data_IF_210169524114
#
_entry.id   IF_210169524114
#
_cell.length_a   1.000
_cell.length_b   1.000
_cell.length_c   1.000
_cell.angle_alpha   90.00
_cell.angle_beta   90.00
_cell.angle_gamma   90.00
#
_symmetry.space_group_name_H-M   'P 1'
#
loop_
_entity.id
_entity.type
_entity.pdbx_description
1 polymer ?
#
# COMPACT_ATOMS: atom_id res chain seq x y z
N UNK A 1 3.63 28.54 -3.86
CA UNK A 1 4.11 28.52 -1.98
C UNK A 1 5.39 27.97 -1.76
N UNK A 2 5.76 28.57 -0.60
CA UNK A 2 7.17 28.35 0.46
C UNK A 2 6.97 26.78 0.91
N UNK A 3 7.96 26.58 0.83
CA UNK A 3 8.08 24.75 1.31
C UNK A 3 8.22 24.87 3.04
N UNK A 4 8.56 25.89 3.46
CA UNK A 4 8.38 26.10 4.88
C UNK A 4 6.75 26.55 5.20
N UNK A 5 5.83 26.65 4.81
CA UNK A 5 4.66 26.47 5.53
C UNK A 5 4.19 25.01 5.77
N UNK A 6 4.52 24.21 4.79
CA UNK A 6 4.61 22.92 4.58
C UNK A 6 5.11 21.91 6.15
N UNK A 7 6.96 22.28 5.93
CA UNK A 7 7.40 22.38 7.10
C UNK A 7 7.13 22.76 8.89
N UNK A 8 6.05 24.03 8.81
CA UNK A 8 5.53 24.65 10.10
C UNK A 8 4.21 23.73 10.20
N UNK A 9 3.32 23.43 9.12
CA UNK A 9 2.08 22.39 9.34
C UNK A 9 2.44 21.25 9.83
N UNK A 10 3.39 20.63 9.01
CA UNK A 10 4.22 18.97 9.76
C UNK A 10 4.58 18.92 11.04
N UNK A 11 5.27 20.06 11.66
CA UNK A 11 5.47 20.51 13.35
C UNK A 11 4.41 20.53 13.93
N UNK A 12 3.30 21.17 13.78
CA UNK A 12 1.98 21.26 14.84
C UNK A 12 1.45 19.55 14.39
N UNK A 13 1.37 19.02 13.73
CA UNK A 13 0.77 17.99 13.25
C UNK A 13 1.70 17.00 14.41
N UNK A 14 2.95 16.63 14.20
CA UNK A 14 4.05 15.84 14.69
C UNK A 14 3.70 16.42 16.43
N UNK A 15 3.57 17.72 16.65
CA UNK A 15 3.65 17.95 18.01
C UNK A 15 2.15 17.53 19.08
N UNK A 16 0.61 16.86 18.01
CA UNK A 16 -0.32 16.59 18.84
C UNK A 16 -0.32 14.98 18.51
N UNK A 17 -0.45 14.59 19.48
CA UNK A 17 -1.57 13.03 19.27
C UNK A 17 -2.96 12.90 19.08
N UNK A 18 -3.89 13.85 18.88
CA UNK A 18 -5.26 14.01 18.97
C UNK A 18 -5.60 14.16 17.54
N UNK A 19 -6.56 13.51 17.20
CA UNK A 19 -6.74 13.11 15.60
C UNK A 19 -7.33 14.42 15.37
N UNK A 20 -8.28 14.94 15.74
CA UNK A 20 -9.15 16.05 15.51
C UNK A 20 -8.00 17.05 15.58
N UNK A 21 -7.19 17.53 16.31
CA UNK A 21 -6.25 18.84 16.01
C UNK A 21 -5.40 18.74 14.45
N UNK A 22 -4.64 16.99 14.47
CA UNK A 22 -4.46 16.89 13.54
C UNK A 22 -4.71 16.98 11.82
N UNK A 23 -6.18 16.98 11.87
CA UNK A 23 -7.20 17.03 10.71
C UNK A 23 -7.82 18.54 10.92
N UNK A 24 -7.22 19.22 11.93
CA UNK A 24 -7.67 20.68 11.68
C UNK A 24 -6.14 21.66 11.16
N UNK A 25 -5.12 20.83 11.60
CA UNK A 25 -3.65 21.68 11.06
C UNK A 25 -3.84 21.05 8.95
N UNK A 26 -4.35 19.67 8.99
CA UNK A 26 -4.68 19.69 7.96
C UNK A 26 -5.68 20.68 6.89
N UNK A 27 -6.43 21.10 7.80
CA UNK A 27 -7.52 21.38 6.57
C UNK A 27 -6.94 22.67 6.39
N UNK A 28 -6.14 23.71 7.35
CA UNK A 28 -5.27 24.83 7.16
C UNK A 28 -4.14 24.61 6.41
N UNK A 29 -3.63 23.62 6.03
CA UNK A 29 -2.76 23.60 5.06
C UNK A 29 -3.25 23.57 3.50
N UNK A 30 -4.11 22.88 3.75
CA UNK A 30 -4.84 22.41 2.45
C UNK A 30 -5.29 23.85 1.79
N UNK A 31 -6.53 24.72 2.51
CA UNK A 31 -6.82 25.69 2.57
C UNK A 31 -6.11 26.52 1.46
N UNK A 32 -4.26 26.88 2.23
CA UNK A 32 -3.51 27.75 2.09
C UNK A 32 -2.70 26.90 1.06
N UNK A 33 -2.76 25.99 0.70
CA UNK A 33 -2.03 25.39 -1.05
C UNK A 33 -2.91 25.90 -2.24
N UNK A 34 -1.94 26.00 -3.31
CA UNK A 34 -2.52 26.42 -4.33
C UNK A 34 -3.31 25.14 -4.56
N UNK A 35 -4.12 25.65 -5.48
CA UNK A 35 -4.89 24.53 -6.74
C UNK A 35 -3.92 24.04 -7.07
N UNK A 36 -3.11 24.12 -8.09
CA UNK A 36 -2.29 23.59 -9.04
C UNK A 36 -1.21 22.56 -8.29
N UNK A 37 -0.56 22.98 -6.69
CA UNK A 37 0.04 22.44 -6.02
C UNK A 37 -0.44 21.25 -4.95
N UNK A 38 -2.04 21.47 -4.78
CA UNK A 38 -2.74 20.33 -4.30
C UNK A 38 -2.58 18.55 -4.15
N UNK A 39 -2.20 18.26 -5.35
CA UNK A 39 -2.21 16.65 -5.63
C UNK A 39 -0.79 16.86 -5.00
N UNK A 40 0.51 17.51 -4.93
CA UNK A 40 1.85 17.66 -4.62
C UNK A 40 1.63 17.16 -3.03
N UNK A 41 1.18 18.20 -2.58
CA UNK A 41 1.17 18.45 -0.99
C UNK A 41 0.71 17.27 -0.22
N UNK A 42 -0.57 16.68 -0.93
CA UNK A 42 -1.32 15.54 -0.60
C UNK A 42 -0.13 14.34 -0.66
N UNK A 43 0.47 14.34 -1.58
CA UNK A 43 1.87 12.91 -1.75
C UNK A 43 2.77 13.36 -0.81
N UNK A 44 3.10 14.76 -0.78
CA UNK A 44 4.24 15.01 0.21
C UNK A 44 4.05 14.96 1.71
N UNK A 45 2.60 15.18 2.42
CA UNK A 45 2.14 14.95 3.61
C UNK A 45 2.26 13.66 4.22
N UNK A 46 1.60 12.70 2.61
CA UNK A 46 1.88 11.07 3.02
C UNK A 46 3.23 10.92 3.23
N UNK A 47 4.15 11.06 3.01
CA UNK A 47 5.83 11.24 2.77
C UNK A 47 5.82 10.27 0.89
N UNK A 48 5.40 10.68 0.45
CA UNK A 48 5.01 9.96 -1.32
C UNK A 48 5.15 11.28 -2.21
N UNK A 49 5.16 10.66 -3.53
CA UNK A 49 5.59 11.52 -4.70
C UNK A 49 4.10 11.34 -5.55
N UNK A 50 3.76 10.21 -5.42
CA UNK A 50 3.39 8.86 -6.36
C UNK A 50 2.09 8.26 -5.36
N UNK A 51 0.92 7.58 -6.38
CA UNK A 51 0.16 6.53 -5.79
C UNK A 51 1.09 5.37 -5.89
N UNK A 52 0.95 4.43 -5.05
CA UNK A 52 1.65 3.40 -4.94
C UNK A 52 1.62 2.28 -5.67
N UNK A 53 0.83 2.36 -7.04
CA UNK A 53 0.65 1.38 -8.05
C UNK A 53 1.67 1.83 -9.14
N UNK A 54 2.22 3.11 -9.16
CA UNK A 54 2.81 3.66 -10.22
C UNK A 54 4.56 2.88 -9.45
N UNK A 55 4.90 2.27 -8.81
CA UNK A 55 6.19 1.85 -8.64
C UNK A 55 7.05 2.52 -8.03
N UNK A 56 7.10 3.76 -8.21
CA UNK A 56 8.17 5.22 -8.12
C UNK A 56 8.16 5.86 -6.87
N UNK A 57 9.56 5.08 -6.04
CA UNK A 57 9.98 5.31 -4.94
C UNK A 57 11.37 6.22 -4.53
N UNK A 58 11.10 7.13 -4.25
CA UNK A 58 12.21 7.73 -3.61
C UNK A 58 13.92 7.24 -3.42
N UNK A 59 13.07 6.62 -1.71
CA UNK A 59 13.78 5.30 -1.76
C UNK A 59 15.50 5.89 -1.55
N UNK A 60 16.16 6.76 -0.23
CA UNK A 60 17.28 7.09 -0.21
C UNK A 60 17.61 6.05 1.35
N UNK A 61 18.67 5.29 0.87
CA UNK A 61 19.10 4.59 2.15
C UNK A 61 19.97 6.01 2.69
N UNK A 62 19.66 5.55 4.41
CA UNK A 62 19.85 6.23 5.63
C UNK A 62 21.36 6.86 5.30
N UNK A 63 22.79 5.83 4.91
CA UNK A 63 24.33 6.39 4.39
C UNK A 63 24.50 7.13 3.38
N UNK A 64 23.17 7.10 2.58
CA UNK A 64 23.48 7.76 1.36
C UNK A 64 22.53 9.32 1.98
N UNK A 65 22.19 9.30 2.49
CA UNK A 65 20.86 10.72 3.49
C UNK A 65 22.20 11.03 4.66
N UNK A 66 23.27 10.92 4.89
CA UNK A 66 24.45 11.29 5.46
C UNK A 66 25.48 11.87 4.55
N UNK A 67 25.84 10.99 4.01
CA UNK A 67 26.59 11.71 2.51
C UNK A 67 26.01 13.05 2.13
N UNK A 68 24.51 13.34 1.68
CA UNK A 68 24.04 14.52 1.59
C UNK A 68 24.31 15.62 2.63
N UNK A 69 24.31 15.33 3.82
CA UNK A 69 24.11 16.10 5.10
C UNK A 69 25.11 16.25 5.46
N UNK A 70 26.52 15.49 5.30
CA UNK A 70 27.93 16.33 5.18
C UNK A 70 28.19 16.90 4.41
N UNK A 71 27.98 17.02 3.27
CA UNK A 71 28.22 17.78 1.56
C UNK A 71 27.32 18.90 2.04
N UNK A 72 26.28 19.28 2.31
CA UNK A 72 25.35 20.08 2.38
C UNK A 72 25.52 21.45 4.07
N UNK A 73 26.17 20.07 4.97
CA UNK A 73 26.79 21.30 6.31
C UNK A 73 28.21 21.35 6.49
N UNK A 74 28.70 20.62 5.32
CA UNK A 74 30.58 21.22 5.96
C UNK A 74 30.95 19.82 7.14
N UNK A 75 30.17 19.61 7.60
CA UNK A 75 30.55 17.77 8.92
C UNK A 75 31.24 17.06 7.91
N UNK A 76 31.53 16.05 8.98
CA UNK A 76 31.83 15.20 8.64
C UNK A 76 31.03 13.97 8.60
N UNK A 77 30.75 12.68 7.74
CA UNK A 77 30.06 11.85 8.25
C UNK A 77 29.59 11.56 9.48
N UNK A 78 30.84 10.73 9.92
CA UNK A 78 31.17 10.22 11.19
C UNK A 78 30.33 11.24 12.82
N UNK A 79 30.87 12.79 12.41
CA UNK A 79 30.16 13.60 13.29
C UNK A 79 28.26 12.95 13.34
N UNK A 80 28.07 13.35 11.81
CA UNK A 80 26.90 12.89 11.80
C UNK A 80 26.16 11.57 12.22
N UNK A 81 27.05 11.23 11.81
CA UNK A 81 26.39 9.09 12.26
C UNK A 81 26.35 8.86 14.00
N UNK A 82 27.36 9.69 14.79
CA UNK A 82 27.14 10.40 15.94
C UNK A 82 26.28 10.56 16.80
N UNK A 83 25.76 11.84 15.72
CA UNK A 83 24.41 12.14 16.71
C UNK A 83 23.12 11.51 16.08
N UNK A 84 23.50 11.05 14.72
CA UNK A 84 22.19 9.72 14.49
C UNK A 84 21.72 8.61 15.66
N UNK A 85 22.63 8.09 16.09
CA UNK A 85 22.75 7.06 17.41
C UNK A 85 22.22 7.81 18.11
N UNK A 86 22.31 8.90 18.79
CA UNK A 86 21.55 9.95 19.68
C UNK A 86 20.15 10.14 19.55
N UNK A 87 19.80 11.06 18.42
CA UNK A 87 18.79 11.08 18.08
C UNK A 87 17.54 10.83 17.65
N UNK A 88 18.34 9.25 17.10
CA UNK A 88 17.39 8.03 16.36
C UNK A 88 16.50 8.60 15.40
N UNK A 89 17.12 8.98 14.74
CA UNK A 89 15.82 10.36 13.63
C UNK A 89 16.94 11.19 12.73
N UNK A 90 17.05 10.31 11.62
CA UNK A 90 18.04 11.36 10.74
C UNK A 90 17.49 12.81 10.09
N UNK A 91 16.28 12.77 10.33
CA UNK A 91 15.58 14.29 10.02
C UNK A 91 16.16 15.26 11.62
N UNK A 92 15.58 14.87 12.46
CA UNK A 92 16.27 15.60 13.27
C UNK A 92 17.76 15.49 13.84
N UNK A 93 18.50 14.91 13.18
CA UNK A 93 20.05 15.11 13.06
C UNK A 93 19.90 16.08 11.56
N UNK A 94 19.51 16.12 10.67
CA UNK A 94 19.32 16.97 9.31
C UNK A 94 19.30 18.63 10.16
N UNK A 95 18.26 18.85 10.66
CA UNK A 95 17.94 19.79 11.24
C UNK A 95 19.29 20.26 12.49
N UNK A 96 19.87 19.74 13.31
CA UNK A 96 20.66 20.06 14.48
C UNK A 96 22.17 20.35 13.51
N UNK A 97 22.73 19.55 12.28
CA UNK A 97 23.71 19.90 11.63
C UNK A 97 23.58 21.20 10.05
N UNK A 98 22.28 21.48 10.32
CA UNK A 98 22.20 22.41 8.61
C UNK A 98 21.73 23.44 9.62
N UNK A 99 21.48 23.52 10.92
CA UNK A 99 21.49 24.96 11.93
C UNK A 99 23.00 25.23 12.20
N UNK A 100 23.76 24.62 12.24
CA UNK A 100 24.98 24.50 12.46
C UNK A 100 26.32 24.61 11.18
N UNK A 101 25.80 24.60 10.06
CA UNK A 101 26.52 24.49 8.68
C UNK A 101 27.79 25.62 8.86
N UNK A 102 29.06 24.99 8.36
CA UNK A 102 30.33 25.31 8.41
C UNK A 102 30.42 26.32 7.55
N UNK A 103 29.37 26.33 6.17
CA UNK A 103 30.06 26.88 4.98
C UNK A 103 28.75 27.83 5.05
N UNK A 104 28.79 29.29 4.79
CA UNK A 104 27.76 29.96 4.30
C UNK A 104 27.69 30.10 2.94
N UNK A 105 26.29 29.74 2.15
CA UNK A 105 26.08 29.86 0.49
C UNK A 105 26.26 31.56 0.25
N UNK A 106 26.34 31.83 -0.80
CA UNK A 106 26.97 33.14 -1.19
C UNK A 106 25.54 33.74 -1.55
N UNK A 107 24.67 32.88 -1.98
CA UNK A 107 23.49 32.87 -2.20
C UNK A 107 21.87 32.02 -1.78
N UNK A 108 21.31 31.55 -1.08
CA UNK A 108 20.12 31.26 -0.64
C UNK A 108 18.77 31.59 -1.36
N UNK A 109 18.35 30.87 -2.14
CA UNK A 109 16.63 30.74 -2.49
C UNK A 109 16.02 30.04 -1.56
N UNK A 110 15.11 30.85 -1.19
CA UNK A 110 13.83 29.99 -0.31
C UNK A 110 12.98 29.12 -0.97
N UNK A 111 13.03 28.04 -0.22
CA UNK A 111 12.40 26.79 -1.09
C UNK A 111 11.10 26.76 -1.20
N UNK A 112 10.57 26.27 -2.65
CA UNK A 112 9.20 26.36 -2.72
C UNK A 112 8.82 24.68 -3.41
N UNK A 113 7.72 24.71 -2.48
CA UNK A 113 6.90 23.28 -2.84
C UNK A 113 7.27 22.64 -4.35
N UNK A 114 6.75 23.80 -5.57
CA UNK A 114 7.39 22.94 -6.66
C UNK A 114 8.86 22.34 -6.54
N UNK A 115 9.85 23.36 -6.16
CA UNK A 115 11.28 23.40 -6.31
C UNK A 115 11.34 21.89 -5.81
N UNK A 116 11.27 21.56 -4.29
CA UNK A 116 11.30 20.77 -3.90
C UNK A 116 10.62 19.17 -4.38
N UNK A 117 9.17 19.05 -5.02
CA UNK A 117 8.59 18.07 -5.53
C UNK A 117 9.64 17.89 -6.64
N UNK A 118 9.49 18.29 -7.43
CA UNK A 118 10.53 17.94 -9.01
C UNK A 118 12.33 17.62 -8.37
N UNK A 119 12.46 17.98 -7.68
CA UNK A 119 14.19 17.77 -6.81
C UNK A 119 14.07 16.02 -6.45
N UNK A 120 12.90 15.97 -5.84
CA UNK A 120 12.57 14.88 -5.15
C UNK A 120 12.58 13.53 -6.28
N UNK A 121 11.71 14.28 -7.50
CA UNK A 121 10.81 13.40 -8.73
C UNK A 121 12.03 13.34 -9.17
N UNK A 122 13.04 13.94 -9.85
CA UNK A 122 14.83 13.49 -10.54
C UNK A 122 15.29 12.48 -9.51
N UNK A 123 15.27 12.64 -8.35
CA UNK A 123 15.87 11.62 -7.48
C UNK A 123 15.21 10.17 -7.53
N UNK A 124 14.10 10.14 -7.80
CA UNK A 124 13.08 9.06 -7.44
C UNK A 124 13.21 8.50 -8.99
N UNK A 125 13.36 9.27 -9.92
CA UNK A 125 13.47 8.73 -11.54
C UNK A 125 15.13 8.17 -11.70
N UNK A 126 16.10 8.69 -11.39
CA UNK A 126 17.71 8.14 -11.21
C UNK A 126 17.51 6.76 -11.47
N UNK A 127 18.37 6.45 -12.06
CA UNK A 127 18.46 4.96 -12.43
C UNK A 127 19.89 4.52 -13.35
N UNK A 128 20.23 3.48 -12.69
CA UNK A 128 21.76 3.15 -13.28
C UNK A 128 22.79 3.73 -12.72
N UNK A 129 23.85 3.52 -13.51
CA UNK A 129 25.29 4.14 -13.02
C UNK A 129 25.90 5.21 -13.15
N UNK A 130 26.13 6.05 -11.73
CA UNK A 130 26.21 7.34 -11.49
C UNK A 130 24.58 7.79 -10.38
N UNK A 131 23.46 7.23 -10.55
CA UNK A 131 22.38 7.40 -10.06
C UNK A 131 22.47 8.00 -8.68
N UNK A 132 23.27 7.07 -7.68
CA UNK A 132 23.59 7.12 -6.56
C UNK A 132 24.32 8.60 -6.08
N UNK A 133 25.13 8.94 -6.72
CA UNK A 133 25.75 10.07 -6.38
C UNK A 133 25.20 11.16 -7.11
N UNK A 134 24.31 11.08 -8.40
CA UNK A 134 23.09 12.17 -8.80
C UNK A 134 22.04 12.27 -7.54
N UNK A 135 21.59 11.62 -6.75
CA UNK A 135 20.44 11.30 -5.43
C UNK A 135 21.03 11.94 -4.96
N UNK A 136 22.48 11.78 -4.43
CA UNK A 136 23.30 12.42 -2.75
C UNK A 136 23.56 13.83 -3.30
N UNK A 137 24.07 14.56 -4.40
CA UNK A 137 24.27 16.09 -5.03
C UNK A 137 22.31 16.60 -4.84
N UNK A 138 21.54 15.80 -6.05
CA UNK A 138 20.38 16.51 -5.87
C UNK A 138 19.96 16.70 -4.40
N UNK A 139 20.06 15.94 -3.51
CA UNK A 139 19.66 16.17 -2.15
C UNK A 139 20.28 17.18 -1.25
N UNK A 140 21.72 16.89 -1.47
CA UNK A 140 22.74 17.98 -1.06
C UNK A 140 22.43 19.62 -1.64
N UNK A 141 22.17 19.33 -2.24
CA UNK A 141 21.36 21.09 -3.10
C UNK A 141 20.22 21.39 -2.42
N UNK A 142 19.39 20.70 -2.02
CA UNK A 142 18.21 21.18 -1.54
C UNK A 142 18.42 21.30 -0.22
N UNK A 143 19.48 20.95 0.81
CA UNK A 143 19.44 20.88 2.09
C UNK A 143 20.27 22.54 2.17
N UNK A 144 21.15 22.44 1.08
CA UNK A 144 22.05 23.99 1.40
C UNK A 144 20.74 25.14 1.27
N UNK A 145 19.50 24.97 0.72
CA UNK A 145 19.44 26.28 0.57
C UNK A 145 17.48 25.67 1.35
N UNK A 146 17.71 24.31 2.63
CA UNK A 146 16.72 24.46 3.06
C UNK A 146 17.41 25.37 4.62
N UNK A 147 16.25 25.40 5.64
CA UNK A 147 16.30 25.81 6.81
C UNK A 147 16.55 24.82 7.93
N UNK A 148 16.87 24.63 9.00
CA UNK A 148 16.80 23.47 9.69
C UNK A 148 15.76 22.74 9.97
N UNK A 149 14.32 23.11 9.66
CA UNK A 149 12.87 22.92 9.61
C UNK A 149 12.82 21.64 8.97
N UNK A 150 12.90 22.69 7.31
CA UNK A 150 12.77 21.69 6.08
C UNK A 150 13.77 20.65 6.15
N UNK A 151 14.93 20.67 6.59
CA UNK A 151 16.04 19.69 6.11
C UNK A 151 15.62 18.52 7.00
N UNK A 152 14.92 18.85 8.21
CA UNK A 152 13.95 17.65 9.34
C UNK A 152 13.13 16.91 8.01
N UNK A 153 12.21 17.91 7.51
CA UNK A 153 11.56 16.74 7.27
C UNK A 153 11.55 16.43 5.10
N UNK A 154 12.42 17.15 4.65
CA UNK A 154 13.14 16.95 3.63
C UNK A 154 13.75 15.04 3.52
N UNK A 155 14.48 15.18 4.85
CA UNK A 155 15.22 13.93 5.23
C UNK A 155 14.43 13.25 5.63
N UNK A 156 13.56 13.65 6.36
CA UNK A 156 12.02 12.38 6.38
C UNK A 156 11.65 11.37 5.38
N UNK A 157 11.55 12.19 4.53
CA UNK A 157 10.54 12.20 3.25
C UNK A 157 11.34 10.94 2.61
N UNK A 158 12.50 11.69 2.46
CA UNK A 158 13.29 11.01 1.28
C UNK A 158 14.01 9.32 1.61
N UNK A 159 13.64 9.68 3.64
CA UNK A 159 14.09 7.87 3.87
C UNK A 159 13.19 7.11 4.43
N UNK A 160 11.94 7.32 3.78
CA UNK A 160 10.69 6.93 4.18
C UNK A 160 10.33 7.07 5.35
N UNK A 161 10.80 7.82 6.01
CA UNK A 161 10.40 8.00 7.49
C UNK A 161 9.55 9.31 8.09
N UNK A 162 8.81 10.25 7.11
CA UNK A 162 7.92 11.24 7.87
C UNK A 162 7.31 11.05 9.16
N UNK A 163 6.66 10.45 8.95
CA UNK A 163 6.43 9.92 10.89
C UNK A 163 5.55 10.78 11.72
N UNK A 164 3.87 11.43 10.60
CA UNK A 164 3.33 12.40 11.17
C UNK A 164 2.05 11.60 11.86
N UNK A 165 2.11 10.60 11.82
CA UNK A 165 0.82 9.65 11.96
C UNK A 165 -0.56 9.83 11.35
N UNK A 166 -0.06 10.72 10.39
CA UNK A 166 -1.66 10.50 9.27
C UNK A 166 -1.17 9.45 8.13
N UNK A 167 -2.76 9.25 8.45
CA UNK A 167 -3.43 7.81 7.19
C UNK A 167 -3.94 8.67 6.15
N UNK A 168 -4.14 8.24 5.15
CA UNK A 168 -5.05 8.51 4.11
C UNK A 168 -6.70 9.01 4.11
N UNK A 169 -6.76 7.89 5.29
CA UNK A 169 -8.04 8.57 5.62
C UNK A 169 -8.27 9.83 6.57
N UNK A 170 -7.29 10.34 7.47
CA UNK A 170 -7.09 11.30 7.62
C UNK A 170 -7.14 12.67 6.68
N UNK A 171 -6.47 12.14 5.80
CA UNK A 171 -6.62 13.26 4.80
C UNK A 171 -7.45 13.37 4.04
N UNK A 172 -8.38 12.78 3.75
CA UNK A 172 -9.73 12.43 3.28
C UNK A 172 -10.98 13.42 4.07
N UNK A 173 -10.80 13.16 5.46
CA UNK A 173 -11.32 14.01 6.27
C UNK A 173 -11.28 15.60 6.25
N UNK A 174 -9.78 15.61 6.02
CA UNK A 174 -9.55 17.00 5.99
C UNK A 174 -9.62 17.53 5.28
N UNK A 175 -9.74 16.51 3.39
CA UNK A 175 -10.15 17.21 2.24
C UNK A 175 -11.51 17.86 2.05
N UNK A 176 -12.38 16.64 2.90
CA UNK A 176 -14.05 16.92 2.78
C UNK A 176 -14.44 18.05 3.23
N UNK A 177 -13.72 18.44 4.91
CA UNK A 177 -13.95 19.79 5.67
C UNK A 177 -13.25 21.27 4.69
N UNK A 178 -12.34 20.82 3.92
CA UNK A 178 -11.56 21.98 3.45
C UNK A 178 -13.16 22.42 2.37
N UNK A 179 -12.60 21.35 1.25
CA UNK A 179 -13.36 21.59 0.16
C UNK A 179 -14.35 20.74 -0.33
N UNK A 180 -14.95 19.86 0.38
CA UNK A 180 -16.20 19.13 -0.10
C UNK A 180 -17.58 19.93 1.21
N UNK A 181 -17.43 20.55 2.07
CA UNK A 181 -18.27 21.55 2.14
C UNK A 181 -18.92 20.64 3.85
N UNK A 182 -18.02 19.70 4.23
CA UNK A 182 -18.09 19.44 5.42
C UNK A 182 -17.94 17.68 5.94
N UNK A 183 -18.01 16.88 6.68
CA UNK A 183 -17.97 15.66 7.09
C UNK A 183 -18.77 14.53 6.32
N UNK A 184 -19.59 14.97 6.16
CA UNK A 184 -20.57 14.65 5.01
C UNK A 184 -20.09 13.91 3.77
N UNK A 185 -19.26 14.67 3.02
CA UNK A 185 -18.54 14.68 1.68
C UNK A 185 -17.46 12.66 1.88
N UNK A 186 -17.23 13.17 3.01
CA UNK A 186 -15.78 12.06 3.47
C UNK A 186 -16.99 10.77 2.43
N UNK A 187 -17.73 10.27 2.65
CA UNK A 187 -18.02 8.73 2.13
C UNK A 187 -18.04 8.90 0.46
N UNK A 188 -18.27 9.68 -0.32
CA UNK A 188 -18.05 9.93 -1.70
C UNK A 188 -16.33 10.52 -1.78
N UNK A 189 -15.26 10.92 -1.21
CA UNK A 189 -14.19 11.41 -1.53
C UNK A 189 -13.49 9.84 -1.39
N UNK A 190 -13.89 8.87 -0.07
CA UNK A 190 -13.89 7.63 0.18
C UNK A 190 -13.75 6.88 -0.71
N UNK A 191 -14.86 6.95 -1.71
CA UNK A 191 -15.19 6.11 -2.69
C UNK A 191 -14.23 6.13 -3.82
N UNK A 192 -14.57 7.48 -4.22
CA UNK A 192 -13.43 7.69 -5.42
C UNK A 192 -11.77 7.48 -4.84
N UNK A 193 -11.23 7.59 -3.72
CA UNK A 193 -10.18 7.24 -3.44
C UNK A 193 -10.19 5.37 -3.44
N UNK A 194 -10.92 4.79 -3.55
CA UNK A 194 -10.84 3.69 -2.93
C UNK A 194 -11.16 2.74 -4.26
N UNK A 195 -11.68 3.23 -5.81
CA UNK A 195 -11.73 2.57 -6.78
C UNK A 195 -10.84 2.92 -7.82
N UNK A 196 -9.67 4.40 -7.86
CA UNK A 196 -8.59 4.87 -8.16
C UNK A 196 -7.04 4.66 -7.46
N UNK A 197 -7.33 4.58 -6.10
CA UNK A 197 -5.91 4.63 -5.52
C UNK A 197 -5.14 5.67 -5.53
N UNK A 198 -5.72 7.06 -6.15
CA UNK A 198 -5.21 7.96 -6.21
C UNK A 198 -5.59 9.10 -5.18
N UNK A 199 -5.12 9.18 -4.42
CA UNK A 199 -5.59 10.74 -3.70
C UNK A 199 -5.04 11.53 -3.69
N UNK A 200 -4.32 12.28 -4.58
CA UNK A 200 -3.78 13.24 -5.57
C UNK A 200 -4.61 14.19 -6.61
N UNK A 201 -5.03 12.98 -7.09
CA UNK A 201 -6.19 12.98 -7.92
C UNK A 201 -7.56 13.56 -7.47
N UNK A 202 -7.75 13.03 -6.20
CA UNK A 202 -9.23 13.01 -5.96
C UNK A 202 -9.09 13.94 -5.07
N UNK A 203 -7.56 14.55 -4.50
CA UNK A 203 -7.59 16.05 -3.94
C UNK A 203 -7.44 17.02 -5.28
N UNK A 204 -7.46 17.10 -6.33
CA UNK A 204 -7.38 17.91 -7.48
C UNK A 204 -8.41 17.92 -7.97
N UNK A 205 -9.35 17.01 -8.17
CA UNK A 205 -10.57 16.71 -8.59
C UNK A 205 -11.30 17.42 -7.57
N UNK A 206 -11.65 17.14 -6.45
CA UNK A 206 -12.14 18.03 -5.40
C UNK A 206 -12.00 19.59 -5.44
N UNK A 207 -10.71 20.16 -5.87
CA UNK A 207 -10.67 21.41 -5.69
C UNK A 207 -10.86 22.19 -6.56
N UNK A 208 -10.85 21.17 -7.85
CA UNK A 208 -10.78 21.81 -9.68
C UNK A 208 -12.40 22.29 -9.70
N UNK A 209 -13.52 20.94 -9.70
CA UNK A 209 -14.83 20.50 -9.82
C UNK A 209 -15.74 20.27 -8.86
N UNK A 210 -15.02 20.79 -7.78
CA UNK A 210 -16.05 19.90 -6.61
C UNK A 210 -16.47 18.76 -6.70
N UNK A 211 -17.40 18.87 -5.58
CA UNK A 211 -18.27 17.21 -5.40
C UNK A 211 -19.06 16.37 -6.81
N UNK A 212 -19.13 17.31 -7.61
CA UNK A 212 -19.50 17.01 -9.06
C UNK A 212 -18.46 15.97 -9.63
N UNK A 213 -17.15 17.12 -9.69
CA UNK A 213 -16.69 16.39 -10.54
C UNK A 213 -16.04 14.67 -9.67
N UNK A 214 -16.02 14.56 -7.91
CA UNK A 214 -15.96 13.40 -7.60
C UNK A 214 -17.03 12.52 -7.93
N UNK A 215 -18.14 12.78 -7.96
CA UNK A 215 -19.18 11.69 -8.22
C UNK A 215 -19.11 11.14 -9.86
N UNK A 216 -18.44 11.77 -10.56
CA UNK A 216 -17.34 11.02 -12.16
C UNK A 216 -16.96 10.17 -12.05
N UNK A 217 -16.20 9.64 -11.01
CA UNK A 217 -15.28 9.28 -10.88
C UNK A 217 -15.75 7.36 -11.04
N UNK A 218 -14.84 6.68 -11.87
CA UNK A 218 -15.47 5.10 -12.45
C UNK A 218 -14.08 4.49 -12.30
N UNK A 219 -14.48 3.17 -12.07
CA UNK A 219 -12.98 2.12 -12.43
C UNK A 219 -12.38 2.26 -13.72
N UNK A 220 -11.24 2.48 -13.86
CA UNK A 220 -10.34 2.71 -14.72
C UNK A 220 -9.61 1.87 -14.75
N UNK A 221 -9.46 0.92 -15.95
CA UNK A 221 -7.80 0.13 -16.04
C UNK A 221 -6.70 0.35 -15.72
N UNK A 222 -5.74 0.02 -15.15
CA UNK A 222 -4.49 0.13 -15.03
C UNK A 222 -3.77 1.17 -13.50
N UNK A 223 -5.57 1.08 -13.21
CA UNK A 223 -5.57 2.18 -11.96
C UNK A 223 -6.26 1.00 -11.29
N UNK A 224 -5.55 0.25 -9.86
CA UNK A 224 -6.10 -0.44 -8.94
C UNK A 224 -7.05 -0.16 -8.21
N UNK A 225 -8.20 -0.60 -7.90
CA UNK A 225 -9.28 -0.86 -6.65
C UNK A 225 -8.78 -1.53 -5.97
N UNK A 226 -8.55 -0.48 -4.21
CA UNK A 226 -8.03 -0.81 -2.75
C UNK A 226 -8.66 -2.51 -2.83
N UNK A 227 -8.02 -3.14 -2.17
CA UNK A 227 -8.51 -4.51 -1.92
C UNK A 227 -10.05 -4.59 -0.64
N UNK A 228 -11.09 -5.38 -1.25
CA UNK A 228 -11.86 -5.66 0.07
C UNK A 228 -11.43 -6.23 1.43
N UNK A 229 -11.42 -5.99 2.18
CA UNK A 229 -10.48 -6.91 3.57
C UNK A 229 -12.01 -7.91 4.09
N UNK A 230 -11.65 -8.95 4.64
CA UNK A 230 -12.13 -9.82 5.76
C UNK A 230 -12.19 -9.65 6.56
N UNK A 231 -12.94 -9.53 7.92
CA UNK A 231 -13.23 -10.03 9.33
C UNK A 231 -13.17 -11.22 9.84
N UNK A 232 -12.77 -11.82 10.76
CA UNK A 232 -12.64 -13.04 11.05
C UNK A 232 -13.50 -13.47 12.92
N UNK A 233 -14.01 -15.25 12.32
CA UNK A 233 -14.81 -15.54 12.94
C UNK A 233 -14.14 -16.52 13.42
N UNK A 234 -14.26 -17.63 14.01
CA UNK A 234 -13.82 -19.26 14.30
C UNK A 234 -15.10 -20.24 14.51
N UNK A 235 -16.82 -19.56 14.78
CA UNK A 235 -17.01 -20.75 14.86
C UNK A 235 -18.64 -20.51 13.37
N UNK A 236 -18.34 -21.65 12.78
CA UNK A 236 -19.52 -22.18 11.63
C UNK A 236 -20.97 -21.21 11.93
N UNK A 237 -21.53 -21.33 12.90
CA UNK A 237 -22.62 -21.08 13.47
C UNK A 237 -22.84 -19.35 13.04
N UNK A 238 -21.57 -18.35 13.97
CA UNK A 238 -21.67 -17.00 13.99
C UNK A 238 -21.47 -16.57 12.46
N UNK A 239 -20.67 -17.35 12.17
CA UNK A 239 -20.19 -16.89 10.62
C UNK A 239 -21.51 -17.07 10.04
N UNK A 240 -22.37 -17.78 9.68
CA UNK A 240 -23.89 -17.78 9.21
C UNK A 240 -24.60 -16.79 9.21
N UNK A 241 -24.89 -16.65 10.92
CA UNK A 241 -25.72 -15.73 11.29
C UNK A 241 -25.18 -14.11 11.51
N UNK A 242 -24.07 -14.11 11.18
CA UNK A 242 -23.44 -12.45 10.71
C UNK A 242 -23.55 -12.47 8.88
N UNK A 243 -23.78 -13.47 8.35
CA UNK A 243 -23.85 -13.56 6.54
C UNK A 243 -25.66 -13.92 6.24
N UNK A 244 -26.15 -13.59 7.28
CA UNK A 244 -27.93 -13.60 6.88
C UNK A 244 -28.64 -14.89 6.84
N UNK A 245 -27.62 -16.08 7.70
CA UNK A 245 -27.59 -17.81 7.76
C UNK A 245 -27.43 -18.21 6.54
N UNK A 246 -27.01 -17.18 5.89
CA UNK A 246 -26.35 -18.90 4.64
C UNK A 246 -25.07 -17.69 3.71
N UNK A 247 -24.25 -18.43 2.86
CA UNK A 247 -22.86 -18.02 2.68
C UNK A 247 -22.22 -18.79 1.63
N UNK A 248 -21.66 -18.10 0.99
CA UNK A 248 -20.63 -18.72 -0.45
C UNK A 248 -18.99 -18.68 0.71
N UNK A 249 -19.22 -19.63 0.66
CA UNK A 249 -17.65 -20.03 1.58
C UNK A 249 -16.58 -20.39 0.21
N UNK A 250 -15.25 -19.81 0.22
CA UNK A 250 -14.64 -19.98 -0.96
C UNK A 250 -13.47 -20.54 0.09
N UNK A 251 -12.28 -21.46 -0.81
CA UNK A 251 -11.26 -21.65 -0.32
C UNK A 251 -10.29 -20.46 0.05
N UNK A 252 -9.42 -20.47 1.04
CA UNK A 252 -8.58 -19.58 1.51
C UNK A 252 -7.19 -19.93 1.50
N UNK A 253 -6.68 -19.42 -0.01
CA UNK A 253 -5.65 -20.14 -1.04
C UNK A 253 -4.56 -19.87 0.06
N UNK A 254 -3.32 -19.96 0.58
CA UNK A 254 -1.63 -19.25 0.45
C UNK A 254 -1.08 -18.79 0.17
N UNK A 255 -1.46 -17.78 -0.33
CA UNK A 255 -0.54 -17.25 -1.87
C UNK A 255 -0.64 -15.50 -2.18
N UNK A 256 0.00 -14.78 -3.23
CA UNK A 256 0.03 -13.33 -3.30
C UNK A 256 -1.42 -13.13 -3.89
N UNK A 257 -2.14 -12.20 -3.19
CA UNK A 257 -3.25 -12.24 -3.65
C UNK A 257 -2.77 -10.33 -4.70
N UNK A 258 -3.42 -11.04 -6.12
CA UNK A 258 -3.02 -10.33 -7.20
C UNK A 258 -4.67 -9.79 -7.92
N UNK A 259 -4.55 -8.43 -8.32
CA UNK A 259 -5.37 -7.82 -8.77
C UNK A 259 -5.26 -7.45 -10.06
N UNK A 260 -5.41 -7.97 -10.58
CA UNK A 260 -5.34 -8.06 -12.62
C UNK A 260 -6.33 -7.24 -13.30
N UNK A 261 -5.79 -6.35 -14.05
CA UNK A 261 -6.13 -5.52 -15.07
C UNK A 261 -6.26 -6.15 -16.63
N UNK A 262 -6.59 -6.50 -17.30
CA UNK A 262 -6.58 -6.65 -18.59
C UNK A 262 -6.92 -5.84 -19.81
N UNK A 263 -6.63 -5.18 -20.70
CA UNK A 263 -7.26 -4.44 -21.69
C UNK A 263 -6.61 -5.12 -22.79
N UNK A 264 -6.92 -5.88 -23.55
CA UNK A 264 -6.67 -6.95 -24.61
C UNK A 264 -5.72 -7.53 -24.28
N UNK A 265 -4.47 -7.52 -25.12
CA UNK A 265 -2.94 -8.16 -25.00
C UNK A 265 -2.01 -7.68 -23.50
N UNK A 266 -2.95 -6.29 -23.10
CA UNK A 266 -1.92 -5.66 -21.91
C UNK A 266 -2.67 -6.10 -20.31
N UNK A 267 -2.24 -6.92 -19.55
CA UNK A 267 -2.52 -7.16 -18.42
C UNK A 267 -0.86 -6.81 -17.22
N UNK A 268 -1.58 -5.93 -16.54
CA UNK A 268 -0.81 -5.57 -15.32
C UNK A 268 -1.41 -6.52 -14.04
N UNK A 269 -0.53 -6.55 -12.99
CA UNK A 269 -0.93 -7.44 -11.96
C UNK A 269 -0.51 -6.31 -10.55
N UNK A 270 -0.99 -6.65 -9.56
CA UNK A 270 -1.00 -5.38 -8.40
C UNK A 270 -1.14 -6.37 -7.10
N UNK A 271 -0.41 -6.02 -6.28
CA UNK A 271 -0.21 -7.25 -5.20
C UNK A 271 -1.21 -6.91 -4.08
N UNK A 272 -1.39 -7.19 -3.15
CA UNK A 272 -2.57 -6.61 -2.18
C UNK A 272 -1.92 -5.27 -1.42
N UNK A 273 -0.41 -5.12 -1.37
CA UNK A 273 -0.70 -3.64 -1.22
C UNK A 273 -0.20 -2.61 -2.36
N UNK A 274 -1.24 -2.61 -3.53
CA UNK A 274 -1.16 -1.79 -5.04
C UNK A 274 -0.08 -2.00 -5.47
N UNK A 275 1.07 -2.85 -5.32
CA UNK A 275 2.43 -2.41 -5.96
C UNK A 275 2.37 -2.87 -7.17
N UNK A 276 2.81 -2.85 -8.09
CA UNK A 276 2.62 -3.43 -9.61
C UNK A 276 3.88 -4.50 -9.49
N UNK A 277 3.36 -5.43 -9.90
CA UNK A 277 4.34 -6.78 -9.53
C UNK A 277 4.07 -7.56 -11.01
N UNK A 278 3.72 -6.90 -12.33
CA UNK A 278 3.63 -7.60 -12.98
C UNK A 278 4.28 -8.52 -13.71
N UNK A 279 5.82 -8.20 -13.82
CA UNK A 279 7.46 -8.40 -14.25
C UNK A 279 7.51 -9.34 -13.34
N UNK A 280 7.21 -9.60 -12.00
CA UNK A 280 6.94 -10.63 -11.10
C UNK A 280 6.30 -11.88 -11.37
N UNK A 281 5.47 -11.88 -12.43
CA UNK A 281 5.12 -13.10 -12.87
C UNK A 281 4.08 -12.96 -13.94
N UNK A 282 5.11 -13.16 -14.99
CA UNK A 282 4.70 -13.26 -16.69
C UNK A 282 4.30 -14.51 -16.75
N UNK A 283 4.47 -15.46 -16.01
CA UNK A 283 3.08 -16.86 -16.57
C UNK A 283 2.33 -16.83 -15.84
N UNK A 284 1.66 -16.09 -15.35
CA UNK A 284 0.49 -15.72 -14.57
C UNK A 284 -0.14 -14.43 -16.08
N UNK A 285 0.66 -13.64 -16.23
CA UNK A 285 0.03 -12.99 -17.50
C UNK A 285 -0.39 -13.40 -18.64
N UNK A 286 0.41 -14.48 -18.82
CA UNK A 286 0.51 -15.51 -20.10
C UNK A 286 -0.86 -16.32 -19.69
N UNK A 287 -1.60 -17.07 -18.71
CA UNK A 287 -2.13 -17.34 -18.08
C UNK A 287 -3.56 -16.76 -18.35
N UNK A 288 -3.42 -15.19 -17.68
CA UNK A 288 -4.78 -14.36 -17.87
C UNK A 288 -5.22 -13.60 -19.38
N UNK A 289 -4.26 -13.71 -20.25
CA UNK A 289 -4.31 -13.48 -21.56
C UNK A 289 -5.27 -14.39 -22.06
N UNK A 290 -4.83 -16.01 -22.35
CA UNK A 290 -5.18 -16.96 -22.65
C UNK A 290 -6.57 -17.04 -22.16
N UNK A 291 -6.74 -17.08 -21.26
CA UNK A 291 -7.98 -17.86 -19.88
C UNK A 291 -9.00 -16.80 -19.98
N UNK A 292 -8.85 -15.57 -19.71
CA UNK A 292 -9.75 -14.53 -19.42
C UNK A 292 -10.42 -13.73 -21.17
N UNK A 293 -11.46 -14.48 -21.22
CA UNK A 293 -12.21 -14.38 -22.72
C UNK A 293 -12.73 -12.64 -22.71
N UNK A 294 -12.93 -11.78 -21.58
CA UNK A 294 -13.38 -10.49 -21.76
C UNK A 294 -12.20 -9.55 -22.69
N UNK A 295 -12.62 -8.71 -23.64
CA UNK A 295 -11.43 -7.42 -23.90
C UNK A 295 -10.72 -7.04 -22.54
N UNK A 296 -11.64 -6.28 -21.89
CA UNK A 296 -11.35 -5.38 -20.74
C UNK A 296 -12.05 -5.84 -19.30
N UNK A 297 -10.84 -6.32 -18.49
CA UNK A 297 -11.38 -6.68 -16.90
C UNK A 297 -10.64 -6.62 -16.02
N UNK A 298 -11.10 -6.46 -14.76
CA UNK A 298 -10.49 -6.20 -13.39
C UNK A 298 -11.00 -7.58 -13.18
N UNK A 299 -10.02 -8.07 -12.54
CA UNK A 299 -10.23 -9.52 -11.62
C UNK A 299 -9.47 -9.77 -10.38
N UNK A 300 -9.53 -10.48 -9.19
CA UNK A 300 -9.08 -10.97 -8.70
C UNK A 300 -9.17 -12.19 -8.39
N UNK A 301 -8.01 -12.87 -7.29
CA UNK A 301 -7.46 -13.99 -7.33
C UNK A 301 -6.26 -14.20 -6.54
N UNK A 302 -6.18 -15.37 -6.42
CA UNK A 302 -4.81 -16.04 -5.40
C UNK A 302 -3.80 -16.30 -6.43
N UNK A 303 -2.51 -15.67 -6.23
CA UNK A 303 -1.15 -16.58 -7.20
C UNK A 303 -0.68 -17.54 -6.27
N UNK A 304 -0.73 -18.68 -6.20
CA UNK A 304 -0.17 -19.83 -5.65
C UNK A 304 0.72 -20.35 -6.46
N UNK A 305 2.20 -20.79 -5.66
CA UNK A 305 2.89 -21.57 -6.07
C UNK A 305 2.94 -23.34 -6.06
N UNK A 306 3.36 -23.95 -7.36
CA UNK A 306 2.75 -25.15 -7.00
C UNK A 306 4.31 -25.96 -7.48
N UNK A 307 3.85 -27.23 -6.83
CA UNK A 307 5.49 -28.36 -7.37
C UNK A 307 5.40 -28.62 -8.89
N UNK A 308 6.38 -28.55 -9.57
CA UNK A 308 6.31 -28.61 -10.89
C UNK A 308 5.87 -30.29 -11.28
N UNK A 309 6.08 -30.84 -10.15
CA UNK A 309 6.13 -32.59 -11.03
C UNK A 309 4.77 -33.07 -10.09
N UNK A 310 4.42 -32.82 -9.17
CA UNK A 310 3.09 -33.06 -8.72
C UNK A 310 1.83 -32.22 -8.97
N UNK A 311 2.12 -31.18 -9.35
CA UNK A 311 0.98 -30.14 -9.35
C UNK A 311 0.46 -29.31 -7.63
N UNK A 312 1.49 -29.83 -6.67
CA UNK A 312 -0.03 -29.83 -5.41
C UNK A 312 0.97 -28.22 -5.13
N UNK A 313 -0.09 -27.90 -4.38
CA UNK A 313 0.25 -26.36 -3.85
C UNK A 313 1.29 -26.01 -3.11
N UNK A 314 2.23 -25.50 -2.78
CA UNK A 314 3.46 -24.87 -2.24
C UNK A 314 2.98 -23.62 -0.95
N UNK A 315 3.30 -23.53 -0.28
CA UNK A 315 3.08 -22.33 1.00
C UNK A 315 3.51 -21.21 0.57
N UNK A 316 3.18 -20.05 0.78
CA UNK A 316 3.88 -18.82 1.12
C UNK A 316 5.03 -18.19 0.67
N UNK A 317 5.91 -19.24 1.34
CA UNK A 317 7.17 -18.72 1.85
C UNK A 317 8.20 -19.20 0.56
N UNK A 318 7.72 -20.22 -0.56
CA UNK A 318 8.38 -20.74 -1.48
C UNK A 318 8.05 -19.81 -2.58
N UNK A 319 6.77 -18.73 -2.64
CA UNK A 319 6.31 -17.96 -3.71
C UNK A 319 7.45 -16.57 -3.49
N UNK A 320 7.77 -16.70 -2.36
CA UNK A 320 8.54 -15.43 -2.02
C UNK A 320 10.27 -15.65 -2.58
N UNK A 321 10.52 -17.10 -2.77
CA UNK A 321 11.85 -17.30 -3.41
C UNK A 321 11.62 -16.74 -5.18
N UNK A 322 10.26 -16.50 -5.58
CA UNK A 322 10.13 -16.15 -6.50
C UNK A 322 10.50 -14.29 -7.01
N UNK A 323 10.30 -13.62 -5.90
CA UNK A 323 10.41 -12.10 -6.06
C UNK A 323 11.40 -11.62 -6.23
N UNK A 324 12.17 -11.69 -7.54
CA UNK A 324 13.37 -11.16 -7.96
C UNK A 324 13.54 -10.59 -9.32
N UNK A 325 14.27 -9.15 -9.13
CA UNK A 325 14.09 -8.67 -10.98
C UNK A 325 15.18 -9.15 -11.96
N UNK A 326 15.71 -10.18 -11.69
CA UNK A 326 16.73 -10.73 -12.55
C UNK A 326 16.58 -11.80 -12.63
N UNK A 327 16.67 -13.06 -13.52
CA UNK A 327 16.44 -14.68 -13.01
C UNK A 327 14.85 -14.97 -13.49
N UNK A 328 13.84 -14.29 -13.84
CA UNK A 328 12.74 -14.28 -13.36
C UNK A 328 12.36 -15.93 -14.22
N UNK A 329 13.06 -16.08 -15.51
CA UNK A 329 12.21 -17.63 -15.80
C UNK A 329 12.59 -18.85 -15.48
N UNK A 330 14.24 -19.04 -14.73
CA UNK A 330 14.59 -19.56 -13.87
C UNK A 330 13.60 -19.84 -12.66
N UNK A 331 13.31 -18.92 -12.21
CA UNK A 331 12.61 -18.88 -10.94
C UNK A 331 10.95 -19.08 -11.43
N UNK A 332 10.51 -18.79 -12.66
CA UNK A 332 8.68 -19.82 -13.11
C UNK A 332 9.44 -21.15 -13.13
N UNK A 333 10.71 -21.73 -13.90
CA UNK A 333 10.61 -22.78 -13.67
C UNK A 333 11.04 -24.14 -12.53
N UNK A 334 11.62 -23.23 -11.30
CA UNK A 334 11.61 -24.13 -10.20
C UNK A 334 10.17 -23.32 -9.27
N UNK A 335 9.85 -22.29 -9.49
CA UNK A 335 8.17 -22.15 -8.84
C UNK A 335 7.45 -21.84 -9.70
N UNK A 336 6.66 -22.22 -10.55
CA UNK A 336 5.52 -22.47 -11.15
C UNK A 336 4.19 -22.23 -10.37
N UNK A 337 3.33 -21.09 -11.16
CA UNK A 337 2.54 -20.53 -10.47
C UNK A 337 0.86 -21.01 -11.09
N UNK A 338 0.06 -21.17 -9.93
CA UNK A 338 -1.15 -21.35 -10.29
C UNK A 338 -1.90 -20.22 -10.21
N UNK A 339 -3.19 -19.85 -10.53
CA UNK A 339 -4.08 -18.93 -10.13
C UNK A 339 -5.70 -19.28 -9.89
N UNK A 340 -6.29 -18.93 -9.00
CA UNK A 340 -7.39 -18.97 -7.83
C UNK A 340 -8.39 -18.11 -8.09
N UNK A 341 -8.91 -17.64 -9.06
CA UNK A 341 -9.75 -16.67 -9.44
C UNK A 341 -11.03 -16.40 -7.99
N UNK A 342 -11.17 -15.25 -7.98
CA UNK A 342 -12.11 -15.48 -6.71
C UNK A 342 -13.34 -14.74 -7.22
N UNK A 343 -13.02 -13.07 -7.44
CA UNK A 343 -13.65 -12.47 -7.71
C UNK A 343 -13.78 -11.07 -8.60
N UNK A 344 -14.65 -10.58 -9.35
CA UNK A 344 -14.68 -9.64 -10.95
C UNK A 344 -15.48 -8.07 -10.35
N UNK A 345 -14.65 -7.13 -10.75
CA UNK A 345 -14.56 -5.61 -10.26
C UNK A 345 -15.04 -4.92 -11.53
N UNK A 346 -14.89 -5.27 -12.66
CA UNK A 346 -15.39 -4.82 -13.93
C UNK A 346 -14.44 -5.83 -14.99
N UNK A 347 -15.89 -5.65 -16.37
CA UNK A 347 -15.62 -6.29 -17.40
C UNK A 347 -16.25 -5.72 -18.70
N UNK A 348 -15.61 -5.36 -19.32
CA UNK A 348 -16.21 -4.61 -21.11
C UNK A 348 -16.76 -3.50 -20.91
N UNK A 349 -16.81 -2.56 -20.16
CA UNK A 349 -17.36 -1.33 -19.86
C UNK A 349 -18.29 -1.26 -18.89
N UNK A 350 -18.51 -2.64 -17.91
CA UNK A 350 -19.09 -2.04 -16.83
C UNK A 350 -18.59 -2.53 -15.70
N UNK A 351 -18.30 -1.75 -14.89
CA UNK A 351 -18.58 -1.42 -13.28
C UNK A 351 -19.57 -2.20 -12.58
N UNK A 352 -18.69 -3.61 -12.00
CA UNK A 352 -19.22 -4.63 -11.33
C UNK A 352 -19.23 -4.51 -9.22
N UNK A 353 -18.53 -2.99 -9.48
CA UNK A 353 -18.57 -2.80 -7.72
C UNK A 353 -19.22 -2.66 -6.54
N UNK A 354 -20.41 -2.41 -7.25
CA UNK A 354 -21.75 -1.80 -6.46
C UNK A 354 -22.52 -3.41 -6.92
N UNK A 355 -22.78 -4.12 -7.68
CA UNK A 355 -23.27 -5.47 -8.08
C UNK A 355 -23.04 -6.79 -6.87
N UNK A 356 -24.09 -7.01 -6.55
CA UNK A 356 -24.12 -8.13 -5.42
C UNK A 356 -22.92 -9.44 -5.67
N UNK A 357 -22.37 -10.06 -4.79
CA UNK A 357 -20.85 -11.29 -5.06
C UNK A 357 -22.15 -12.28 -5.45
N UNK A 358 -23.11 -12.43 -5.73
CA UNK A 358 -23.72 -13.70 -6.62
C UNK A 358 -23.22 -13.01 -8.19
N UNK A 359 -23.62 -11.77 -8.29
CA UNK A 359 -23.67 -11.73 -9.70
C UNK A 359 -22.71 -11.35 -10.12
N UNK A 360 -21.22 -11.03 -9.47
CA UNK A 360 -19.87 -10.89 -10.10
C UNK A 360 -19.50 -12.23 -10.43
N UNK A 361 -19.80 -12.92 -9.48
CA UNK A 361 -19.43 -14.66 -9.68
C UNK A 361 -20.06 -15.32 -10.67
N UNK A 362 -21.05 -14.98 -11.00
CA UNK A 362 -22.00 -15.23 -12.18
C UNK A 362 -21.12 -14.68 -13.48
N UNK A 363 -20.67 -13.39 -13.74
CA UNK A 363 -19.73 -12.78 -14.30
C UNK A 363 -18.45 -13.67 -14.25
N UNK A 364 -17.69 -13.79 -13.60
CA UNK A 364 -16.10 -14.62 -13.37
C UNK A 364 -16.57 -15.79 -14.13
N UNK A 365 -17.30 -16.67 -13.64
CA UNK A 365 -18.01 -17.93 -14.60
C UNK A 365 -17.89 -18.16 -15.64
N UNK A 366 -18.29 -16.42 -16.49
CA UNK A 366 -18.49 -16.57 -17.88
C UNK A 366 -17.47 -16.07 -18.62
N UNK A 367 -16.46 -15.60 -17.94
CA UNK A 367 -15.13 -14.70 -18.64
C UNK A 367 -14.09 -15.96 -18.19
N UNK A 368 -14.03 -16.56 -17.19
CA UNK A 368 -12.91 -17.73 -17.08
C UNK A 368 -13.20 -18.90 -18.07
N UNK A 369 -12.11 -19.37 -19.12
CA UNK A 369 -11.92 -20.60 -19.40
C UNK A 369 -10.50 -21.15 -18.62
N UNK A 370 -11.48 -22.11 -17.73
CA UNK A 370 -10.62 -22.96 -16.34
C UNK A 370 -9.48 -23.49 -17.21
N UNK A 371 -8.16 -23.41 -17.02
CA UNK A 371 -7.20 -24.41 -17.36
C UNK A 371 -6.55 -25.09 -16.23
N UNK A 372 -5.55 -26.31 -16.80
CA UNK A 372 -4.46 -26.61 -15.81
C UNK A 372 -4.26 -25.91 -14.90
N UNK A 373 -3.47 -24.69 -14.51
CA UNK A 373 -3.03 -23.62 -13.79
C UNK A 373 -4.02 -22.62 -13.38
N UNK A 374 -4.95 -22.38 -14.09
CA UNK A 374 -6.16 -21.28 -13.78
C UNK A 374 -7.37 -21.60 -13.63
N UNK A 375 -8.10 -21.57 -12.59
CA UNK A 375 -9.38 -21.88 -12.33
C UNK A 375 -10.15 -20.79 -11.27
N UNK A 376 -11.43 -21.19 -10.99
CA UNK A 376 -12.02 -20.48 -10.56
C UNK A 376 -12.26 -20.73 -8.60
N UNK A 377 -11.87 -19.82 -7.87
CA UNK A 377 -11.38 -20.25 -6.55
C UNK A 377 -12.87 -21.75 -5.88
N UNK A 378 -12.52 -22.51 -5.53
CA UNK A 378 -13.29 -24.16 -5.28
C UNK A 378 -14.07 -23.08 -3.97
N UNK A 379 -16.02 -23.57 -4.36
CA UNK A 379 -16.55 -22.85 -3.37
C UNK A 379 -17.79 -23.95 -2.55
N UNK A 380 -18.49 -23.42 -1.98
CA UNK A 380 -19.88 -24.23 -1.48
C UNK A 380 -20.76 -22.63 -1.42
N UNK A 381 -22.06 -23.08 -1.59
CA UNK A 381 -22.59 -22.27 -1.38
C UNK A 381 -23.87 -22.99 0.37
N UNK A 382 -23.76 -22.75 1.16
CA UNK A 382 -24.89 -23.41 2.56
C UNK A 382 -24.95 -22.70 3.87
N UNK A 383 -26.21 -22.97 4.12
CA UNK A 383 -26.70 -22.45 5.39
C UNK A 383 -26.52 -23.39 6.55
N UNK A 384 -25.71 -24.28 5.80
CA UNK A 384 -25.59 -25.40 6.91
C UNK A 384 -24.47 -25.42 7.68
N UNK A 385 -23.99 -25.10 9.19
CA UNK A 385 -22.95 -25.14 10.01
C UNK A 385 -21.97 -26.63 9.96
N UNK A 386 -22.98 -27.10 9.65
CA UNK A 386 -21.92 -28.85 9.43
C UNK A 386 -21.12 -28.91 8.08
N UNK A 387 -22.06 -28.32 7.09
CA UNK A 387 -21.68 -28.59 5.42
C UNK A 387 -20.04 -27.53 5.55
N UNK A 388 -20.43 -26.69 6.06
CA UNK A 388 -19.52 -25.54 6.46
C UNK A 388 -18.16 -26.08 6.60
N UNK A 389 -18.16 -26.30 8.00
CA UNK A 389 -17.04 -27.17 9.00
C UNK A 389 -16.64 -28.66 7.92
N UNK A 390 -17.38 -29.35 7.54
CA UNK A 390 -16.85 -30.18 6.81
C UNK A 390 -15.84 -29.46 5.53
N UNK A 391 -16.27 -28.71 4.38
CA UNK A 391 -15.69 -28.38 3.73
C UNK A 391 -14.51 -27.20 4.11
N UNK A 392 -14.77 -26.84 5.33
CA UNK A 392 -13.03 -26.11 6.01
C UNK A 392 -12.34 -27.27 6.42
N UNK A 393 -12.59 -28.33 6.84
CA UNK A 393 -11.44 -29.29 6.99
C UNK A 393 -10.89 -30.06 5.73
N UNK A 394 -11.79 -29.60 4.53
CA UNK A 394 -11.46 -30.10 3.29
C UNK A 394 -10.35 -29.30 2.72
N UNK A 395 -10.51 -28.21 3.24
CA UNK A 395 -9.79 -26.95 2.50
C UNK A 395 -8.57 -27.57 3.05
N UNK A 396 -8.36 -26.80 4.65
CA UNK A 396 -7.18 -27.23 5.17
C UNK A 396 -6.62 -28.72 4.77
N UNK A 397 -7.49 -29.74 4.64
CA UNK A 397 -6.28 -31.16 4.12
C UNK A 397 -5.83 -30.93 2.83
N UNK A 398 -6.22 -29.97 1.83
CA UNK A 398 -5.76 -29.68 0.18
C UNK A 398 -4.49 -28.21 0.64
N UNK A 399 -4.03 -28.10 1.96
CA UNK A 399 -2.76 -27.15 2.23
C UNK A 399 -3.36 -25.49 1.82
N UNK A 400 -4.87 -25.48 1.86
CA UNK A 400 -5.61 -24.07 2.04
C UNK A 400 -5.18 -23.50 3.57
N UNK A 401 -4.98 -22.58 4.00
CA UNK A 401 -5.63 -21.61 4.98
C UNK A 401 -6.46 -22.02 6.07
N UNK A 402 -7.73 -22.09 4.96
CA UNK A 402 -9.16 -22.47 5.82
C UNK A 402 -10.26 -21.60 4.83
N UNK A 403 -10.92 -20.86 5.36
CA UNK A 403 -11.76 -20.37 4.28
C UNK A 403 -12.48 -19.04 3.70
N UNK A 404 -13.03 -18.32 3.36
CA UNK A 404 -13.60 -17.05 3.07
C UNK A 404 -15.03 -16.95 2.89
N UNK A 405 -15.39 -16.64 3.93
CA UNK A 405 -17.11 -16.76 3.68
C UNK A 405 -17.60 -15.01 3.11
N UNK A 406 -18.76 -15.68 2.36
CA UNK A 406 -18.94 -14.32 1.55
C UNK A 406 -20.20 -14.34 1.23
N UNK A 407 -20.84 -13.25 2.04
CA UNK A 407 -22.24 -12.59 1.87
C UNK A 407 -23.01 -13.02 1.04
N UNK A 408 -24.30 -13.54 0.61
CA UNK A 408 -24.60 -13.75 -0.66
C UNK A 408 -25.88 -12.75 -0.71
N UNK A 409 -26.74 -11.84 0.30
CA UNK A 409 -27.15 -11.03 0.12
C UNK A 409 -27.37 -10.11 -0.96
N UNK A 410 -28.23 -9.24 -1.61
CA UNK A 410 -28.31 -8.04 -2.53
C UNK A 410 -27.73 -7.00 -2.07
N UNK A 411 -27.54 -6.36 -0.60
CA UNK A 411 -26.05 -5.81 -0.25
C UNK A 411 -24.86 -6.14 -0.20
N UNK A 412 -24.62 -7.54 -0.89
CA UNK A 412 -22.98 -7.97 -0.98
C UNK A 412 -22.10 -7.19 -1.86
N UNK A 413 -22.41 -5.93 -1.70
CA UNK A 413 -21.29 -5.08 -2.85
C UNK A 413 -20.11 -5.35 -2.33
N UNK A 414 -18.63 -4.87 -3.78
CA UNK A 414 -17.41 -5.55 -3.01
C UNK A 414 -17.39 -3.80 -2.37
N UNK A 415 -17.00 -3.80 -1.45
CA UNK A 415 -16.37 -2.43 -0.05
C UNK A 415 -15.07 -2.75 -0.52
N UNK A 416 -14.94 -1.86 -1.63
CA UNK A 416 -13.47 -1.84 -1.77
C UNK A 416 -12.54 -0.22 -0.76
N UNK A 417 -11.33 -1.18 -0.36
CA UNK A 417 -10.45 -0.41 1.09
C UNK A 417 -11.25 -0.99 2.33
N UNK A 418 -12.37 -1.30 2.01
CA UNK A 418 -13.08 -2.13 3.98
C UNK A 418 -12.74 -3.07 4.16
N UNK A 419 -12.47 -3.13 5.86
CA UNK A 419 -13.14 -4.38 6.13
C UNK A 419 -14.37 -4.35 6.70
N UNK A 420 -15.12 -5.77 6.69
CA UNK A 420 -16.32 -5.52 7.15
C UNK A 420 -16.84 -6.79 7.11
N UNK A 421 -18.03 -7.39 7.55
CA UNK A 421 -19.22 -8.37 7.75
C UNK A 421 -19.29 -9.10 6.01
N UNK A 422 -18.87 -8.20 5.64
CA UNK A 422 -19.47 -9.35 4.06
C UNK A 422 -18.70 -10.15 3.56
N UNK A 423 -17.87 -9.92 4.37
CA UNK A 423 -16.25 -11.46 4.02
C UNK A 423 -15.73 -11.69 5.17
N UNK A 424 -15.62 -12.76 5.41
CA UNK A 424 -15.10 -13.14 7.31
C UNK A 424 -14.45 -14.43 6.67
N UNK A 425 -12.85 -14.34 7.28
CA UNK A 425 -12.21 -15.15 7.02
C UNK A 425 -12.45 -16.33 8.18
N UNK A 426 -12.89 -17.96 7.90
CA UNK A 426 -12.61 -18.83 8.65
C UNK A 426 -11.28 -19.64 8.40
N UNK A 427 -10.73 -19.05 9.93
CA UNK A 427 -9.43 -19.81 10.15
C UNK A 427 -9.76 -20.63 11.77
N UNK A 428 -9.43 -21.75 11.95
CA UNK A 428 -8.76 -22.05 13.15
C UNK A 428 -7.49 -21.41 13.52
N UNK A 429 -6.86 -21.39 14.87
CA UNK A 429 -5.30 -21.17 14.94
C UNK A 429 -4.91 -22.64 14.97
N UNK A 430 -4.74 -23.75 13.62
CA UNK A 430 -4.39 -25.17 13.49
C UNK A 430 -2.89 -25.04 13.56
N UNK A 431 -2.44 -23.95 13.20
CA UNK A 431 -1.28 -24.04 13.21
C UNK A 431 -0.16 -24.58 14.05
N UNK A 432 0.32 -25.38 13.78
CA UNK A 432 1.74 -26.12 14.43
C UNK A 432 3.03 -25.67 14.41
N UNK A 433 2.42 -23.94 14.58
CA UNK A 433 3.96 -22.92 14.79
C UNK A 433 3.81 -22.45 16.43
N UNK A 434 4.40 -23.08 16.71
CA UNK A 434 4.76 -22.86 18.56
C UNK A 434 3.36 -21.98 18.99
N UNK A 435 2.23 -22.56 19.58
CA UNK A 435 2.08 -22.21 20.69
C UNK A 435 2.63 -22.04 22.16
N UNK A 436 3.51 -22.62 21.94
CA UNK A 436 4.21 -22.67 23.04
C UNK A 436 4.99 -21.59 23.77
N UNK A 437 4.78 -20.74 24.60
CA UNK A 437 5.96 -19.78 24.68
C UNK A 437 7.05 -20.41 25.70
N UNK A 438 7.90 -19.87 24.52
CA UNK A 438 8.81 -19.93 24.95
C UNK A 438 10.09 -18.92 26.31
N UNK A 439 10.62 -20.02 26.82
CA UNK A 439 11.57 -19.06 27.77
C UNK A 439 12.90 -18.84 26.87
N UNK A 440 13.59 -17.66 26.96
CA UNK A 440 14.56 -17.11 26.42
C UNK A 440 15.24 -16.20 27.25
N UNK A 441 16.73 -15.49 26.75
CA UNK A 441 17.66 -14.87 27.25
C UNK A 441 17.78 -13.96 27.03
N UNK A 442 17.43 -12.81 27.25
CA UNK A 442 17.74 -11.26 26.46
C UNK A 442 19.56 -11.20 26.58
N UNK A 443 20.39 -11.54 25.24
CA UNK A 443 21.66 -11.33 25.28
C UNK A 443 22.18 -10.36 24.91
N UNK A 444 21.02 -9.37 24.29
CA UNK A 444 21.58 -8.05 23.64
C UNK A 444 20.94 -7.23 23.23
N UNK A 445 20.45 -5.68 23.24
CA UNK A 445 19.61 -4.69 23.20
C UNK A 445 19.95 -3.76 21.40
N UNK A 446 18.72 -3.59 20.82
CA UNK A 446 19.32 -2.16 19.80
C UNK A 446 18.84 -1.18 20.27
N UNK A 447 19.37 0.11 19.94
CA UNK A 447 18.92 1.68 20.46
C UNK A 447 17.85 1.47 19.05
N UNK A 448 16.74 2.17 20.12
CA UNK A 448 15.21 2.60 19.40
C UNK A 448 15.37 3.65 18.37
N UNK A 449 14.04 4.10 17.49
CA UNK A 449 14.48 4.61 16.41
C UNK A 449 13.00 5.28 16.57
N UNK A 450 12.48 6.47 16.49
CA UNK A 450 11.06 7.14 16.63
C UNK A 450 10.55 7.41 17.68
N UNK A 451 9.33 6.78 18.03
CA UNK A 451 8.71 6.90 19.22
C UNK A 451 9.45 6.17 20.22
N UNK A 452 10.64 5.05 20.33
CA UNK A 452 11.53 4.81 21.07
C UNK A 452 12.80 4.96 20.73
N UNK A 453 13.21 6.56 20.72
CA UNK A 453 14.61 6.59 20.56
C UNK A 453 14.81 7.44 22.20
N UNK A 454 16.01 7.16 22.46
CA UNK A 454 16.32 7.05 23.86
C UNK A 454 16.26 6.18 25.01
N UNK A 455 15.86 4.82 24.05
CA UNK A 455 15.39 3.46 24.75
C UNK A 455 15.91 2.81 23.83
N UNK A 456 16.01 1.49 24.41
CA UNK A 456 15.96 0.05 23.23
C UNK A 456 14.45 -0.14 22.50
N UNK A 457 14.77 -0.22 21.65
CA UNK A 457 13.62 -0.87 20.39
C UNK A 457 13.56 -2.03 20.18
N UNK A 458 15.12 -3.18 20.40
CA UNK A 458 14.59 -4.64 19.97
C UNK A 458 15.77 -5.17 21.10
N UNK A 459 15.58 -6.43 21.62
CA UNK A 459 16.06 -7.31 21.96
C UNK A 459 16.57 -8.83 21.57
N UNK A 460 17.66 -8.47 21.56
CA UNK A 460 17.98 -9.95 20.70
C UNK A 460 17.93 -11.05 22.32
N UNK A 461 17.79 -12.18 21.59
CA UNK A 461 16.97 -13.42 22.71
C UNK A 461 18.30 -14.68 21.83
N UNK A 462 18.09 -15.32 22.77
CA UNK A 462 19.49 -16.61 22.12
C UNK A 462 18.29 -18.06 23.67
#
# INVERSE_FOLDING_TARGET
>A
MRYSLIADAYEKIEATTKRLEMTDYLVELLKNTPKELIDKVVYLTQGKLYPDFMGIEIGVAEKLAIRAIAKASGHSEKEIEEDLKKTGDIGETAQNFIAKKKQVTLFQQPLTVQKVYETLDKMAKATGEGAMDLKVSLLAGLLANASPKEAKYIVRTVTGKLRLGIADMTVLDALAIAYGGGKEARQLLERAYNISSDLGRVAKTLVEEGLEGIKKFRVVIGEPIRPMLAERLSSPHEILEKLGGKCAAEYKYDGERIQAHKNGEKVLLFSRRLENITSQYPDAVELLKKHVKAEEAILEGECVAIDPDTGDMLPFQELMHRRRKYGIEKAMEEYPVSLFMFDVLYVDGKDLTLEPYPVRRKYLNEIIEEGERIRIAEYLITDNPEELEKFFLEAVEKGCEGLVCKSVMNDSIYRAGARGWLWIKYKRDYKSEMTDTVDLVVVGAFHGKGRRAGTYGALLLA
#
